data_IF_776545142060
#
_entry.id   IF_776545142060
#
_cell.length_a   1.000
_cell.length_b   1.000
_cell.length_c   1.000
_cell.angle_alpha   90.00
_cell.angle_beta   90.00
_cell.angle_gamma   90.00
#
_symmetry.space_group_name_H-M   'P 1'
#
loop_
_entity.id
_entity.type
_entity.pdbx_description
1 polymer ?
#
# COMPACT_ATOMS: atom_id res chain seq x y z
N UNK A 1 16.39 -10.87 9.33
CA UNK A 1 15.91 -10.17 9.44
C UNK A 1 14.86 -9.26 8.29
N UNK A 2 14.45 -9.47 8.04
CA UNK A 2 14.28 -8.53 6.38
C UNK A 2 14.25 -7.06 6.79
N UNK A 3 14.54 -6.51 5.81
CA UNK A 3 14.75 -4.69 5.75
C UNK A 3 13.47 -3.80 5.83
N UNK A 4 13.03 -3.38 6.61
CA UNK A 4 11.75 -2.08 6.73
C UNK A 4 10.85 -2.49 5.34
N UNK A 5 11.74 -1.77 4.39
CA UNK A 5 10.90 -1.97 2.61
C UNK A 5 10.30 -3.30 2.38
N UNK A 6 11.39 -4.23 2.65
CA UNK A 6 11.13 -5.82 2.19
C UNK A 6 9.58 -6.35 2.77
N UNK A 7 9.30 -5.92 4.61
CA UNK A 7 8.40 -5.89 4.94
C UNK A 7 7.34 -5.29 4.58
N UNK A 8 7.41 -3.79 4.29
CA UNK A 8 6.34 -2.90 3.87
C UNK A 8 5.98 -3.75 2.17
N UNK A 9 6.51 -4.04 1.17
CA UNK A 9 6.30 -5.34 -0.08
C UNK A 9 5.74 -6.01 0.67
N UNK A 10 6.19 -7.26 1.16
CA UNK A 10 5.34 -8.37 1.64
C UNK A 10 4.27 -7.99 2.16
N UNK A 11 3.92 -7.02 2.85
CA UNK A 11 2.54 -6.72 3.17
C UNK A 11 1.69 -6.42 2.30
N UNK A 12 2.20 -5.66 1.24
CA UNK A 12 1.12 -4.87 0.27
C UNK A 12 0.80 -5.86 -1.48
N UNK A 13 1.88 -7.28 -1.10
CA UNK A 13 1.66 -7.93 -1.55
C UNK A 13 0.95 -9.38 -1.48
N UNK A 14 0.54 -9.29 0.49
CA UNK A 14 -0.87 -10.67 1.68
C UNK A 14 -1.65 -9.43 1.19
N UNK A 15 -1.63 -7.76 1.44
CA UNK A 15 -2.90 -7.35 2.29
C UNK A 15 -3.58 -6.95 0.62
N UNK A 16 -2.92 -6.50 0.06
CA UNK A 16 -3.43 -5.57 -1.14
C UNK A 16 -4.02 -6.08 -2.39
N UNK A 17 -2.81 -6.60 -3.06
CA UNK A 17 -2.71 -7.35 -4.05
C UNK A 17 -3.64 -8.42 -4.26
N UNK A 18 -4.05 -9.28 -3.64
CA UNK A 18 -4.84 -10.55 -3.56
C UNK A 18 -6.06 -10.92 -4.61
N UNK A 19 -6.75 -9.24 -3.40
CA UNK A 19 -8.47 -9.07 -4.20
C UNK A 19 -8.41 -8.36 -5.48
N UNK A 20 -7.47 -7.53 -6.20
CA UNK A 20 -7.28 -7.41 -7.44
C UNK A 20 -6.83 -8.59 -8.33
N UNK A 21 -5.73 -9.35 -7.91
CA UNK A 21 -5.63 -10.50 -8.64
C UNK A 21 -6.64 -11.47 -9.09
N UNK A 22 -8.21 -11.68 -7.94
CA UNK A 22 -9.13 -12.33 -8.30
C UNK A 22 -9.97 -11.81 -9.00
N UNK A 23 -10.36 -10.50 -8.70
CA UNK A 23 -11.07 -9.81 -10.07
C UNK A 23 -10.48 -9.95 -11.16
N UNK A 24 -9.34 -9.45 -11.31
CA UNK A 24 -8.78 -9.81 -12.81
C UNK A 24 -9.02 -10.89 -13.67
N UNK A 25 -9.16 -12.11 -12.73
CA UNK A 25 -9.00 -13.53 -12.79
C UNK A 25 -10.52 -14.34 -13.03
N UNK A 26 -11.74 -13.35 -12.55
CA UNK A 26 -12.58 -13.47 -12.51
C UNK A 26 -12.96 -12.51 -13.68
N UNK A 27 -12.54 -11.53 -14.22
CA UNK A 27 -12.53 -10.31 -15.67
C UNK A 27 -12.65 -11.66 -16.66
N UNK A 28 -11.58 -11.96 -16.71
CA UNK A 28 -10.91 -13.16 -17.93
C UNK A 28 -12.04 -13.81 -17.69
N UNK A 29 -12.49 -15.03 -17.09
CA UNK A 29 -13.11 -15.77 -16.92
C UNK A 29 -14.75 -15.73 -17.58
N UNK A 30 -15.10 -14.26 -16.63
CA UNK A 30 -16.14 -14.27 -17.95
C UNK A 30 -16.14 -13.54 -18.81
N UNK A 31 -15.60 -13.05 -19.46
CA UNK A 31 -14.84 -12.47 -20.67
C UNK A 31 -15.95 -10.68 -20.69
N UNK A 32 -15.30 -10.54 -19.58
CA UNK A 32 -15.73 -9.08 -19.79
C UNK A 32 -14.96 -8.24 -21.02
N UNK A 33 -13.85 -8.21 -21.48
CA UNK A 33 -13.04 -7.50 -21.97
C UNK A 33 -12.45 -9.24 -23.06
N UNK A 34 -12.15 -8.70 -24.63
CA UNK A 34 -12.00 -9.61 -25.62
C UNK A 34 -10.08 -9.12 -25.03
N UNK A 35 -9.27 -10.28 -24.29
CA UNK A 35 -7.59 -9.89 -24.60
C UNK A 35 -7.33 -9.98 -26.19
N UNK A 36 -7.35 -10.61 -27.12
CA UNK A 36 -7.23 -10.52 -28.30
C UNK A 36 -7.55 -9.54 -29.08
N UNK A 37 -8.21 -8.27 -28.33
CA UNK A 37 -8.66 -6.81 -28.94
C UNK A 37 -8.02 -5.85 -28.62
N UNK A 38 -7.26 -5.55 -29.00
CA UNK A 38 -5.78 -3.89 -28.80
C UNK A 38 -7.00 -3.16 -28.23
N UNK A 39 -7.95 -2.57 -29.32
CA UNK A 39 -8.95 -1.70 -28.59
C UNK A 39 -9.71 -1.52 -26.99
N UNK A 40 -10.08 -2.99 -26.60
CA UNK A 40 -10.52 -3.32 -25.87
C UNK A 40 -9.64 -3.48 -24.15
N UNK A 41 -8.08 -3.63 -24.61
CA UNK A 41 -7.50 -3.84 -23.92
C UNK A 41 -6.75 -2.60 -23.65
N UNK A 42 -6.62 -1.49 -24.91
CA UNK A 42 -6.24 -0.37 -24.52
C UNK A 42 -7.17 0.42 -23.91
N UNK A 43 -8.91 0.59 -23.88
CA UNK A 43 -9.51 0.77 -22.92
C UNK A 43 -9.66 0.23 -21.47
N UNK A 44 -9.14 -0.87 -21.27
CA UNK A 44 -9.15 -1.35 -19.58
C UNK A 44 -8.12 -0.74 -19.56
N UNK A 45 -6.82 -0.87 -20.04
CA UNK A 45 -5.55 -0.25 -19.17
C UNK A 45 -6.09 1.02 -19.10
N UNK A 46 -6.52 2.17 -19.65
CA UNK A 46 -7.00 3.68 -19.77
C UNK A 46 -7.95 3.77 -18.32
N UNK A 47 -8.65 2.80 -18.25
CA UNK A 47 -9.19 3.26 -16.68
C UNK A 47 -9.29 2.13 -16.10
N UNK A 48 -8.66 1.01 -15.70
CA UNK A 48 -8.04 0.09 -14.76
C UNK A 48 -6.58 0.65 -14.00
N UNK A 49 -5.62 1.04 -14.56
CA UNK A 49 -4.68 1.70 -14.45
C UNK A 49 -4.65 2.96 -13.09
N UNK A 50 -5.56 4.05 -14.04
CA UNK A 50 -5.69 5.34 -13.16
C UNK A 50 -6.57 4.77 -11.48
N UNK A 51 -7.87 4.08 -11.78
CA UNK A 51 -8.16 3.08 -10.43
C UNK A 51 -7.44 2.92 -9.67
N UNK A 52 -6.53 1.85 -9.95
CA UNK A 52 -5.93 0.93 -9.28
C UNK A 52 -4.69 1.42 -8.47
N UNK A 53 -4.58 2.96 -9.01
CA UNK A 53 -3.29 4.25 -8.34
C UNK A 53 -4.18 4.66 -7.82
N UNK A 54 -5.27 4.76 -7.83
CA UNK A 54 -5.94 5.52 -6.82
C UNK A 54 -5.98 4.81 -5.38
N UNK A 55 -6.53 3.43 -5.73
CA UNK A 55 -6.70 2.34 -4.62
C UNK A 55 -5.06 2.09 -3.88
N UNK A 56 -4.07 2.18 -4.77
CA UNK A 56 -3.00 2.39 -4.24
C UNK A 56 -2.91 3.49 -2.90
N UNK A 57 -3.18 5.06 -4.13
CA UNK A 57 -2.90 6.12 -2.45
C UNK A 57 -3.91 5.90 -1.51
N UNK A 58 -5.08 5.41 -1.26
CA UNK A 58 -5.65 5.17 -0.48
C UNK A 58 -5.09 4.38 0.22
N UNK A 59 -4.49 3.04 0.06
CA UNK A 59 -3.85 1.86 0.50
C UNK A 59 -2.40 2.61 1.48
N UNK A 60 -2.06 3.30 0.80
CA UNK A 60 -0.80 4.30 1.43
C UNK A 60 -1.16 4.82 2.45
N UNK A 61 -2.00 5.94 1.96
CA UNK A 61 -2.58 7.09 3.19
C UNK A 61 -3.21 6.20 4.21
N UNK A 62 -4.01 5.07 4.02
CA UNK A 62 -4.33 4.71 5.41
C UNK A 62 -3.46 3.87 6.39
N UNK A 63 -1.58 3.11 5.52
CA UNK A 63 -1.09 2.78 6.04
C UNK A 63 -0.28 3.78 7.19
N UNK A 64 0.06 4.99 6.41
CA UNK A 64 0.93 6.23 6.93
C UNK A 64 -0.46 6.64 8.53
N UNK A 65 -1.48 6.98 8.45
CA UNK A 65 -2.47 7.86 8.91
C UNK A 65 -3.46 6.59 10.22
N UNK A 66 -2.49 4.92 9.76
CA UNK A 66 -3.21 3.95 10.91
C UNK A 66 -2.14 4.13 12.39
N UNK A 67 -2.84 4.21 13.34
CA UNK A 67 -1.41 4.18 14.43
C UNK A 67 -1.02 2.36 14.45
N UNK A 68 0.39 2.39 14.62
CA UNK A 68 0.69 1.10 14.66
C UNK A 68 0.61 0.31 16.18
N UNK A 69 0.53 -0.96 16.30
CA UNK A 69 0.72 -0.94 17.55
C UNK A 69 2.29 -1.02 18.20
N UNK A 70 1.59 -0.79 19.53
CA UNK A 70 3.09 -0.27 20.28
C UNK A 70 4.00 -1.46 20.75
N UNK A 71 5.04 -1.10 20.33
CA UNK A 71 5.83 -2.48 20.76
C UNK A 71 6.75 -1.77 21.78
N UNK A 72 6.93 -2.14 23.12
CA UNK A 72 8.07 -1.33 24.19
C UNK A 72 9.43 -1.70 24.05
N UNK A 73 9.43 -3.00 22.97
CA UNK A 73 11.30 -3.34 22.63
C UNK A 73 11.62 -2.14 21.83
N UNK A 74 10.59 -1.11 20.48
CA UNK A 74 11.19 -0.61 19.89
C UNK A 74 11.66 0.87 20.80
N UNK A 75 12.82 1.69 20.33
CA UNK A 75 13.63 3.09 20.47
C UNK A 75 12.96 4.00 19.82
N UNK A 76 12.12 3.74 18.56
CA UNK A 76 11.74 4.74 17.41
C UNK A 76 10.28 5.45 18.41
N UNK A 77 9.88 6.58 17.90
CA UNK A 77 8.76 6.95 18.09
C UNK A 77 7.38 5.89 18.16
N UNK A 78 6.41 6.10 18.75
CA UNK A 78 5.12 5.62 18.83
C UNK A 78 3.68 6.23 18.68
N UNK A 79 3.41 5.91 17.95
CA UNK A 79 1.94 6.88 17.38
C UNK A 79 1.72 6.78 15.37
N UNK A 80 1.06 7.35 14.75
CA UNK A 80 0.63 7.39 13.80
C UNK A 80 1.70 7.67 12.87
N UNK A 81 2.31 7.23 11.85
CA UNK A 81 3.78 7.85 10.92
C UNK A 81 3.54 9.18 10.70
N UNK A 82 2.61 9.48 9.72
CA UNK A 82 2.38 11.10 9.45
C UNK A 82 2.87 11.72 10.27
N UNK A 83 1.96 11.60 11.23
CA UNK A 83 2.25 12.44 12.73
C UNK A 83 3.69 12.58 13.03
N UNK A 84 3.78 11.62 13.18
CA UNK A 84 5.50 11.29 13.91
C UNK A 84 6.56 12.07 12.94
N UNK A 85 5.89 11.72 11.58
CA UNK A 85 7.46 12.52 10.52
C UNK A 85 7.22 13.96 10.20
N UNK A 86 6.00 14.81 11.06
CA UNK A 86 5.83 16.21 10.49
C UNK A 86 5.84 16.81 12.32
N UNK A 87 5.93 16.22 13.06
CA UNK A 87 5.94 16.86 14.53
C UNK A 87 6.74 15.40 15.48
N UNK A 88 7.67 15.12 15.47
CA UNK A 88 8.39 13.86 15.92
C UNK A 88 9.00 14.55 17.61
N UNK A 89 9.22 16.13 18.36
CA UNK A 89 9.18 16.20 19.63
C UNK A 89 7.74 15.79 19.93
N UNK A 90 6.97 15.99 19.56
CA UNK A 90 5.56 15.78 20.37
C UNK A 90 5.38 13.76 20.94
N UNK A 91 6.32 13.55 19.99
CA UNK A 91 6.18 11.80 20.12
C UNK A 91 7.43 11.02 20.66
N UNK A 92 8.21 12.12 21.32
CA UNK A 92 9.67 11.86 22.49
C UNK A 92 10.52 10.91 21.16
N UNK A 93 10.43 11.78 19.99
CA UNK A 93 11.74 11.27 19.27
C UNK A 93 13.15 11.18 19.75
N UNK A 94 13.85 10.96 20.08
CA UNK A 94 15.54 10.74 20.01
C UNK A 94 16.21 11.23 19.51
N UNK A 95 17.15 12.49 19.55
CA UNK A 95 18.06 12.85 18.68
C UNK A 95 19.28 11.32 18.69
N UNK A 96 19.45 11.13 17.69
CA UNK A 96 21.00 10.14 17.70
C UNK A 96 21.85 10.50 16.65
N UNK A 97 22.03 11.82 16.41
CA UNK A 97 23.37 12.38 15.85
C UNK A 97 24.61 12.16 16.79
N UNK A 98 25.51 11.65 16.08
CA UNK A 98 26.94 11.46 16.95
C UNK A 98 27.88 12.80 16.10
#
# INVERSE_FOLDING_TARGET
KNIAPEIAWSQLHHCFSPGFEALLEEGMDARWYDVDNTLQCMIFHWVFIPWLQAELDNYQDHINHSQKHCDKKKVLPHGIPNLIYHCAEDYGALDFKV
#
